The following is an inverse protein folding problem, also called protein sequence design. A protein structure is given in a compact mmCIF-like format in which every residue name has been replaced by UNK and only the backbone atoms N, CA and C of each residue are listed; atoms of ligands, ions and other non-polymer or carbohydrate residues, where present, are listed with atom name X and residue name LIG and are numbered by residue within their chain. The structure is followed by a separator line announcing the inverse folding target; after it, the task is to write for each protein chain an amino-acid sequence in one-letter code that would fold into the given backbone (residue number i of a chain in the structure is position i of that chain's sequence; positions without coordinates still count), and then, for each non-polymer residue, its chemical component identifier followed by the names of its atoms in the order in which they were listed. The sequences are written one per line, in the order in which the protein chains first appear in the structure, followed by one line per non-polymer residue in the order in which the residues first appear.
data_IF_598992534268
#
_entry.id   IF_598992534268
#
_cell.length_a   1.000
_cell.length_b   1.000
_cell.length_c   1.000
_cell.angle_alpha   90.00
_cell.angle_beta   90.00
_cell.angle_gamma   90.00
#
_symmetry.space_group_name_H-M   'P 1'
#
loop_
_entity.id
_entity.type
_entity.pdbx_description
1 polymer ?
#
# COMPACT_ATOMS: atom_id res chain seq x y z
N UNK A 1 8.08 -2.48 -7.57
CA UNK A 1 9.08 -1.39 -7.80
C UNK A 1 9.18 -0.83 -8.85
N UNK A 2 8.41 0.75 -9.44
CA UNK A 2 8.17 1.10 -10.82
C UNK A 2 8.42 3.07 -10.86
N UNK A 3 9.29 3.56 -10.39
CA UNK A 3 9.05 5.16 -10.91
C UNK A 3 9.65 5.19 -11.66
N UNK A 4 9.29 6.29 -12.61
CA UNK A 4 9.48 6.76 -13.65
C UNK A 4 10.59 8.21 -13.22
N UNK A 5 11.59 8.48 -14.27
CA UNK A 5 12.90 9.60 -14.07
C UNK A 5 12.89 10.56 -14.89
N UNK A 6 12.07 11.76 -14.15
CA UNK A 6 11.99 12.80 -15.16
C UNK A 6 12.69 14.21 -14.37
N UNK A 7 13.21 14.94 -15.84
CA UNK A 7 13.99 16.22 -15.04
C UNK A 7 13.19 16.99 -14.17
N UNK A 8 13.67 17.79 -13.52
CA UNK A 8 13.74 18.69 -12.33
C UNK A 8 12.26 19.35 -12.63
N UNK A 9 12.74 20.14 -13.87
CA UNK A 9 11.47 20.91 -14.98
C UNK A 9 10.60 20.62 -15.17
N UNK A 10 10.42 19.40 -15.07
CA UNK A 10 8.96 18.83 -15.00
C UNK A 10 8.16 18.16 -14.57
N UNK A 11 8.81 18.10 -13.10
CA UNK A 11 8.35 17.67 -11.42
C UNK A 11 6.93 18.24 -10.85
N UNK A 12 6.22 17.55 -11.01
CA UNK A 12 4.74 17.41 -10.55
C UNK A 12 4.79 18.01 -8.58
N UNK A 13 4.09 18.21 -8.15
CA UNK A 13 4.42 18.70 -6.38
C UNK A 13 4.24 17.45 -6.03
N UNK A 14 3.30 16.19 -6.23
CA UNK A 14 3.58 14.90 -6.21
C UNK A 14 4.77 14.06 -6.28
N UNK A 15 5.75 14.79 -7.11
CA UNK A 15 7.26 14.09 -7.56
C UNK A 15 8.37 14.21 -6.61
N UNK A 16 9.28 12.92 -6.08
CA UNK A 16 10.34 13.73 -5.25
C UNK A 16 11.23 13.80 -6.17
N UNK A 17 11.59 14.70 -5.74
CA UNK A 17 13.27 15.96 -6.47
C UNK A 17 14.35 15.27 -5.66
N UNK A 18 15.17 14.97 -6.15
CA UNK A 18 16.55 14.71 -5.65
C UNK A 18 17.23 15.81 -5.57
N UNK A 19 18.19 16.00 -4.90
CA UNK A 19 19.28 17.16 -4.77
C UNK A 19 20.45 16.11 -4.26
N UNK A 20 21.48 17.02 -5.12
CA UNK A 20 22.98 16.69 -4.98
C UNK A 20 24.01 17.84 -4.66
N UNK A 21 24.58 17.79 -3.82
CA UNK A 21 25.09 18.91 -3.28
C UNK A 21 24.57 20.75 -3.61
N UNK A 22 23.62 20.19 -3.06
CA UNK A 22 22.21 21.27 -3.29
C UNK A 22 21.92 21.72 -4.76
N UNK A 23 22.30 21.11 -6.01
CA UNK A 23 21.80 21.29 -7.15
C UNK A 23 20.34 20.34 -7.56
N UNK A 24 19.39 20.57 -8.65
CA UNK A 24 18.56 19.56 -8.48
C UNK A 24 18.50 18.77 -9.59
N UNK A 25 18.92 17.34 -9.37
CA UNK A 25 19.40 16.42 -10.47
C UNK A 25 18.59 15.60 -11.24
N UNK A 26 17.59 15.25 -10.47
CA UNK A 26 16.50 14.09 -10.81
C UNK A 26 15.10 14.34 -10.00
N UNK A 27 14.01 14.12 -11.00
CA UNK A 27 12.93 13.77 -10.07
C UNK A 27 12.55 12.44 -10.58
N UNK A 28 12.00 12.09 -9.55
CA UNK A 28 11.16 10.68 -9.30
C UNK A 28 9.76 10.43 -9.20
N UNK A 29 9.12 10.34 -9.89
CA UNK A 29 7.40 10.05 -9.78
C UNK A 29 7.42 8.44 -9.44
N UNK A 30 6.89 8.59 -8.72
CA UNK A 30 6.46 7.39 -8.11
C UNK A 30 5.14 7.07 -8.38
N UNK A 31 5.76 5.83 -8.56
CA UNK A 31 3.60 5.12 -9.03
C UNK A 31 3.06 5.80 -7.78
N UNK A 32 2.00 6.48 -7.81
CA UNK A 32 1.56 7.77 -6.88
C UNK A 32 1.02 7.23 -5.39
N UNK A 33 1.51 7.44 -4.37
CA UNK A 33 1.12 6.77 -3.39
C UNK A 33 -0.37 7.42 -2.55
N UNK A 34 -1.32 7.68 -3.68
CA UNK A 34 -2.86 8.11 -3.57
C UNK A 34 -3.61 6.92 -3.35
N UNK A 35 -4.72 6.62 -3.18
CA UNK A 35 -5.67 5.97 -3.36
C UNK A 35 -5.61 5.53 -4.57
N UNK A 36 -5.34 5.74 -5.76
CA UNK A 36 -5.46 4.89 -7.06
C UNK A 36 -3.92 3.80 -7.35
N UNK A 37 -2.89 4.16 -5.93
CA UNK A 37 -1.96 3.29 -5.96
C UNK A 37 -2.94 2.02 -5.45
N UNK A 38 -3.68 1.94 -3.94
CA UNK A 38 -3.85 0.97 -3.46
C UNK A 38 -5.17 0.23 -4.11
N UNK A 39 -5.97 0.81 -4.93
CA UNK A 39 -6.94 0.22 -5.31
C UNK A 39 -6.33 -0.75 -6.55
N UNK A 40 -5.17 -0.43 -7.35
CA UNK A 40 -4.64 -1.25 -8.32
C UNK A 40 -3.70 -2.26 -7.44
N UNK A 41 -2.99 -2.30 -6.35
CA UNK A 41 -2.55 -2.95 -5.83
C UNK A 41 -3.51 -4.13 -5.55
N UNK A 42 -4.76 -3.72 -4.60
CA UNK A 42 -6.14 -4.42 -4.51
C UNK A 42 -6.56 -5.82 -5.67
N UNK A 43 -6.45 -4.84 -6.74
CA UNK A 43 -7.16 -5.33 -8.53
C UNK A 43 -5.81 -6.35 -8.12
N UNK A 44 -4.52 -5.91 -8.23
CA UNK A 44 -3.36 -7.22 -8.33
C UNK A 44 -3.91 -8.15 -7.48
N UNK A 45 -4.52 -7.84 -6.34
CA UNK A 45 -4.34 -9.59 -5.60
C UNK A 45 -5.28 -10.21 -5.89
N UNK A 46 -6.65 -9.53 -6.68
CA UNK A 46 -7.75 -9.93 -6.94
C UNK A 46 -7.49 -11.19 -7.99
N UNK A 47 -6.80 -10.58 -9.04
CA UNK A 47 -6.47 -11.26 -9.93
C UNK A 47 -5.66 -12.59 -9.75
N UNK A 48 -5.11 -12.70 -8.57
CA UNK A 48 -4.17 -13.69 -8.01
C UNK A 48 -4.78 -14.83 -7.20
N UNK A 49 -5.63 -14.39 -6.33
CA UNK A 49 -6.87 -15.38 -5.87
C UNK A 49 -8.09 -15.00 -5.67
N UNK A 50 -8.67 -15.04 -6.87
CA UNK A 50 -10.07 -14.94 -6.97
C UNK A 50 -10.62 -13.64 -6.20
N UNK A 51 -11.93 -13.15 -6.18
CA UNK A 51 -12.68 -12.44 -5.09
C UNK A 51 -12.18 -12.63 -4.01
N UNK A 52 -11.45 -11.17 -2.89
CA UNK A 52 -11.07 -11.50 -1.90
C UNK A 52 -12.18 -11.70 -0.61
N UNK A 53 -13.21 -11.06 -1.35
CA UNK A 53 -14.36 -11.51 0.18
C UNK A 53 -14.37 -12.95 0.32
N UNK A 54 -14.54 -13.84 -1.02
CA UNK A 54 -14.51 -15.24 -0.74
C UNK A 54 -13.32 -16.04 -0.06
N UNK A 55 -12.46 -15.19 0.86
CA UNK A 55 -11.23 -15.87 0.84
C UNK A 55 -11.18 -16.40 2.51
N UNK A 56 -10.76 -17.56 2.73
CA UNK A 56 -10.75 -17.56 4.41
C UNK A 56 -9.86 -17.02 4.78
N UNK A 57 -10.32 -16.37 6.16
CA UNK A 57 -10.15 -16.10 7.51
C UNK A 57 -8.15 -15.88 7.33
N UNK A 58 -7.50 -17.25 7.16
CA UNK A 58 -6.32 -16.86 7.80
C UNK A 58 -5.21 -15.72 6.17
N UNK A 59 -6.28 -16.56 5.14
CA UNK A 59 -5.56 -16.08 3.75
C UNK A 59 -5.97 -14.28 3.68
N UNK A 60 -6.92 -13.85 4.16
CA UNK A 60 -7.45 -12.26 4.43
C UNK A 60 -6.17 -11.97 5.42
N UNK A 61 -5.39 -12.48 6.33
CA UNK A 61 -5.05 -11.92 7.51
C UNK A 61 -3.64 -11.82 6.70
N UNK A 62 -3.00 -12.54 6.02
CA UNK A 62 -1.52 -12.22 5.29
C UNK A 62 -2.03 -11.83 4.46
N UNK A 63 -3.15 -11.53 3.54
CA UNK A 63 -3.04 -10.32 2.64
C UNK A 63 -2.73 -9.08 3.19
N UNK A 64 -3.69 -8.60 4.54
CA UNK A 64 -3.23 -7.56 5.72
C UNK A 64 -2.20 -7.48 6.03
N UNK A 65 -1.02 -8.09 6.38
CA UNK A 65 -0.09 -8.28 6.75
C UNK A 65 0.92 -7.77 5.37
N UNK A 66 0.31 -8.36 3.90
CA UNK A 66 1.20 -7.91 2.72
C UNK A 66 0.83 -6.09 2.54
N UNK A 67 -0.29 -5.61 2.60
CA UNK A 67 -0.75 -4.40 2.55
C UNK A 67 0.39 -3.57 3.64
N UNK A 68 0.08 -4.28 4.55
CA UNK A 68 0.80 -3.12 5.71
C UNK A 68 2.34 -3.04 5.47
N UNK A 69 2.76 -4.24 5.32
CA UNK A 69 4.61 -3.94 4.62
C UNK A 69 4.27 -3.16 3.66
N UNK A 70 3.70 -2.63 2.82
CA UNK A 70 3.51 -2.05 1.58
C UNK A 70 2.99 -0.72 1.64
N UNK A 71 2.73 -0.06 2.90
CA UNK A 71 1.96 1.13 3.43
C UNK A 71 1.17 1.07 2.91
N UNK A 72 -0.38 0.18 2.69
CA UNK A 72 -1.51 0.52 2.53
C UNK A 72 -1.83 1.43 3.43
N UNK A 73 -1.55 1.27 4.61
CA UNK A 73 -2.41 1.89 5.71
C UNK A 73 -2.21 3.49 5.87
N UNK A 74 -1.01 3.44 5.39
CA UNK A 74 -0.65 5.16 5.25
C UNK A 74 -1.38 6.32 4.23
N UNK A 75 -1.67 5.49 3.45
CA UNK A 75 -2.67 5.56 2.20
C UNK A 75 -4.21 6.46 2.89
N UNK A 76 -4.58 7.60 2.55
CA UNK A 76 -6.18 8.23 2.91
C UNK A 76 -7.06 7.45 2.28
N UNK A 77 -8.01 6.52 3.26
CA UNK A 77 -9.03 6.03 3.36
C UNK A 77 -8.71 4.67 3.20
N UNK A 78 -7.13 4.01 3.00
CA UNK A 78 -6.76 3.11 2.97
C UNK A 78 -7.39 1.47 3.78
N UNK A 79 -7.68 1.79 5.41
CA UNK A 79 -8.57 0.77 5.79
C UNK A 79 -10.04 0.62 5.16
N UNK A 80 -10.72 1.50 5.06
CA UNK A 80 -12.04 1.67 4.11
C UNK A 80 -12.26 0.59 2.72
N UNK A 81 -10.76 1.22 1.52
CA UNK A 81 -10.54 0.74 0.80
C UNK A 81 -10.51 -0.89 0.94
N UNK A 82 -9.38 -1.60 1.80
CA UNK A 82 -9.14 -2.99 2.09
C UNK A 82 -10.12 -3.52 2.58
N UNK A 83 -11.06 -3.07 3.75
CA UNK A 83 -11.95 -3.22 4.43
C UNK A 83 -13.08 -3.63 3.22
N UNK A 84 -13.23 -2.92 2.41
CA UNK A 84 -14.30 -3.23 1.69
C UNK A 84 -13.71 -4.67 0.24
N UNK A 85 -12.39 -4.31 0.17
CA UNK A 85 -12.12 -5.70 -0.83
C UNK A 85 -12.42 -6.84 -0.27
N UNK A 86 -11.68 -7.07 1.26
CA UNK A 86 -11.80 -7.97 1.53
C UNK A 86 -13.00 -8.71 2.06
N UNK A 87 -14.25 -7.76 1.96
CA UNK A 87 -15.76 -7.67 2.57
C UNK A 87 -15.70 -7.83 3.53
N UNK A 88 -15.17 -7.52 4.87
CA UNK A 88 -14.55 -7.37 6.54
C UNK A 88 -15.36 -5.59 6.72
N UNK A 89 -15.82 -5.58 7.74
CA UNK A 89 -15.45 -4.08 9.42
C UNK A 89 -14.22 -3.62 8.73
N UNK A 90 -14.14 -2.21 9.07
CA UNK A 90 -12.81 -1.53 9.40
C UNK A 90 -12.23 -2.09 10.49
N UNK A 91 -13.40 -2.21 11.93
CA UNK A 91 -13.03 -2.85 12.70
C UNK A 91 -12.49 -3.81 12.52
N UNK A 92 -12.02 -5.03 11.61
CA UNK A 92 -11.90 -6.63 11.43
C UNK A 92 -10.22 -6.19 11.07
N UNK A 93 -10.34 -5.06 10.48
CA UNK A 93 -9.21 -4.53 9.88
C UNK A 93 -8.12 -4.76 10.92
N UNK A 94 -8.49 -3.77 11.16
CA UNK A 94 -7.48 -3.04 12.77
C UNK A 94 -7.20 -4.31 13.68
N UNK A 95 -8.66 -5.01 14.15
CA UNK A 95 -7.95 -6.40 14.14
C UNK A 95 -7.00 -7.31 14.43
N UNK A 96 -7.22 -7.40 12.86
CA UNK A 96 -5.85 -8.19 11.71
C UNK A 96 -4.11 -7.56 12.07
N UNK A 97 -4.46 -6.05 11.64
CA UNK A 97 -3.08 -5.56 12.18
C UNK A 97 -2.64 -5.25 13.35
N UNK A 98 -3.48 -5.47 14.53
CA UNK A 98 -3.04 -5.65 15.88
C UNK A 98 -2.23 -7.49 15.93
N UNK A 99 -2.97 -8.37 15.41
CA UNK A 99 -2.81 -9.77 15.45
C UNK A 99 -1.42 -9.70 14.36
N UNK A 100 -0.89 -9.27 13.57
CA UNK A 100 0.32 -9.05 12.73
C UNK A 100 1.19 -8.41 13.36
N UNK A 101 0.95 -7.32 14.55
CA UNK A 101 1.92 -6.22 14.75
C UNK A 101 2.38 -7.55 16.51
N UNK A 102 1.01 -8.75 17.00
CA UNK A 102 1.61 -9.31 18.38
C UNK A 102 2.31 -10.47 17.54
N UNK A 103 2.20 -10.98 16.27
CA UNK A 103 3.49 -11.55 15.70
C UNK A 103 4.93 -10.95 15.35
N UNK A 104 5.02 -10.26 14.91
CA UNK A 104 5.87 -9.20 14.74
C UNK A 104 6.48 -8.80 16.38
N UNK A 105 6.21 -8.83 16.98
CA UNK A 105 6.52 -8.90 18.88
C UNK A 105 7.55 -9.88 18.82
N UNK A 106 6.62 -11.34 18.50
CA UNK A 106 7.50 -12.32 18.90
C UNK A 106 8.24 -12.94 18.34
N UNK A 107 8.69 -12.39 17.34
CA UNK A 107 9.69 -12.92 16.21
C UNK A 107 11.38 -12.21 16.20
N UNK A 108 11.12 -11.07 17.24
CA UNK A 108 12.38 -10.48 17.76
C UNK A 108 12.39 -10.35 18.67
#
# INVERSE_FOLDING_TARGET
MGGELLAPAAAAPEDVVLRWEGEEVVAVRLPGLGDDSLDRIVEGLERVHGPLAALDRRTKQDLVRQLEARGAFTVRHGVETVAAALGVSRFTVYNYLRHVNEQRAKER
#
